data_IF_092177039565
#
_entry.id   IF_092177039565
#
_cell.length_a   1.000
_cell.length_b   1.000
_cell.length_c   1.000
_cell.angle_alpha   90.00
_cell.angle_beta   90.00
_cell.angle_gamma   90.00
#
_symmetry.space_group_name_H-M   'P 1'
#
loop_
_entity.id
_entity.type
_entity.pdbx_description
1 polymer ?
#
# COMPACT_ATOMS: atom_id res chain seq x y z
N UNK A 1 -38.44 27.21 -59.83
CA UNK A 1 -36.69 27.08 -60.27
C UNK A 1 -35.61 26.29 -59.60
N UNK A 2 -35.39 25.47 -60.15
CA UNK A 2 -34.42 24.87 -59.15
C UNK A 2 -33.20 24.29 -60.01
N UNK A 3 -31.81 24.86 -59.30
CA UNK A 3 -30.51 24.92 -59.29
C UNK A 3 -29.94 23.82 -59.26
N UNK A 4 -29.06 23.03 -60.46
CA UNK A 4 -28.40 21.82 -59.95
C UNK A 4 -27.31 22.12 -59.19
N UNK A 5 -27.04 21.68 -57.94
CA UNK A 5 -25.83 21.42 -57.82
C UNK A 5 -24.88 20.37 -58.07
N UNK A 6 -23.27 20.91 -58.96
CA UNK A 6 -22.74 20.10 -59.56
C UNK A 6 -21.59 19.75 -58.52
N UNK A 7 -21.31 18.33 -58.15
CA UNK A 7 -20.62 17.57 -57.38
C UNK A 7 -19.01 17.58 -58.37
N UNK A 8 -18.00 18.04 -57.80
CA UNK A 8 -16.66 17.79 -58.82
C UNK A 8 -15.67 16.67 -57.78
N UNK A 9 -15.20 15.86 -58.10
CA UNK A 9 -14.69 14.42 -57.79
C UNK A 9 -13.75 15.01 -57.71
N UNK A 10 -12.45 15.10 -56.21
CA UNK A 10 -11.18 15.43 -56.33
C UNK A 10 -10.57 13.96 -57.08
N UNK A 11 -9.50 13.79 -57.97
CA UNK A 11 -8.92 12.45 -58.19
C UNK A 11 -8.14 11.80 -56.46
N UNK A 12 -8.17 10.37 -56.17
CA UNK A 12 -7.33 10.07 -55.34
C UNK A 12 -5.78 9.82 -55.60
N UNK A 13 -4.70 10.31 -54.98
CA UNK A 13 -3.27 10.25 -55.10
C UNK A 13 -2.86 8.64 -54.76
N UNK A 14 -2.00 8.25 -55.56
CA UNK A 14 -1.07 6.84 -55.87
C UNK A 14 -0.63 6.53 -54.53
N UNK A 15 -0.84 5.17 -54.25
CA UNK A 15 -0.05 5.03 -53.04
C UNK A 15 1.85 5.03 -53.30
N UNK A 16 2.44 5.46 -52.05
CA UNK A 16 4.14 5.22 -52.12
C UNK A 16 4.52 4.23 -52.46
N UNK A 17 5.64 3.69 -53.03
CA UNK A 17 6.71 2.87 -53.20
C UNK A 17 7.35 1.75 -52.14
N UNK A 18 7.26 0.88 -52.14
CA UNK A 18 7.85 0.12 -51.41
C UNK A 18 9.10 0.34 -50.41
N UNK A 19 9.53 0.57 -49.36
CA UNK A 19 11.50 1.13 -48.97
C UNK A 19 12.08 -0.41 -49.18
N UNK A 20 13.00 -0.85 -49.99
CA UNK A 20 14.01 -1.76 -49.85
C UNK A 20 14.67 -1.74 -48.10
N UNK A 21 14.50 -2.99 -47.70
CA UNK A 21 15.40 -3.16 -46.54
C UNK A 21 17.04 -3.02 -46.88
N UNK A 22 17.65 -2.23 -46.04
CA UNK A 22 19.20 -2.34 -45.65
C UNK A 22 19.70 -3.80 -45.06
N UNK A 23 20.35 -4.77 -45.56
CA UNK A 23 21.42 -5.98 -44.85
C UNK A 23 21.81 -5.18 -43.55
N UNK A 24 20.90 -5.89 -42.11
CA UNK A 24 21.76 -6.29 -41.40
C UNK A 24 22.75 -6.85 -41.21
N UNK A 25 24.12 -6.66 -41.42
CA UNK A 25 25.07 -7.60 -41.32
C UNK A 25 25.18 -8.43 -39.36
N UNK A 26 25.37 -9.92 -40.09
CA UNK A 26 25.69 -11.05 -38.59
C UNK A 26 27.06 -10.10 -37.98
N UNK A 27 26.78 -9.66 -36.80
CA UNK A 27 28.11 -9.66 -35.53
C UNK A 27 28.60 -10.98 -35.16
N UNK A 28 29.43 -11.52 -35.46
CA UNK A 28 30.15 -12.67 -35.32
C UNK A 28 30.38 -12.34 -33.21
N UNK A 29 29.50 -13.05 -32.40
CA UNK A 29 29.82 -12.87 -31.06
C UNK A 29 31.07 -13.87 -31.08
N UNK A 30 32.17 -13.55 -30.54
CA UNK A 30 33.32 -14.62 -30.17
C UNK A 30 32.75 -14.43 -28.73
N UNK A 31 32.77 -15.97 -28.32
CA UNK A 31 32.07 -16.12 -26.43
C UNK A 31 34.15 -15.94 -25.66
N UNK A 32 33.88 -14.84 -25.40
CA UNK A 32 35.40 -14.36 -24.03
C UNK A 32 35.03 -15.13 -22.98
N UNK A 33 36.20 -16.01 -23.23
CA UNK A 33 35.42 -16.62 -21.52
C UNK A 33 36.54 -15.88 -20.24
N UNK A 34 35.97 -15.20 -19.84
CA UNK A 34 36.03 -14.80 -18.67
C UNK A 34 36.44 -15.49 -17.43
N UNK A 35 37.41 -15.58 -16.58
CA UNK A 35 37.68 -16.50 -15.57
C UNK A 35 37.10 -15.89 -14.38
N UNK A 36 36.49 -16.21 -13.30
CA UNK A 36 36.00 -15.52 -12.05
C UNK A 36 37.47 -15.94 -11.75
N UNK A 37 37.81 -14.75 -10.33
CA UNK A 37 38.87 -15.40 -9.56
C UNK A 37 37.88 -15.57 -8.32
N UNK A 38 38.00 -16.83 -7.84
CA UNK A 38 37.08 -17.91 -6.96
C UNK A 38 38.06 -17.54 -5.61
N UNK A 39 37.71 -16.29 -4.42
CA UNK A 39 37.95 -16.07 -3.69
C UNK A 39 37.71 -16.76 -2.95
N UNK A 40 38.28 -17.92 -2.05
CA UNK A 40 38.33 -18.70 -1.20
C UNK A 40 37.96 -18.22 0.37
N UNK A 41 36.97 -18.00 0.48
CA UNK A 41 36.95 -16.90 2.28
C UNK A 41 37.06 -18.45 3.24
N UNK A 42 38.22 -18.68 3.53
CA UNK A 42 38.72 -20.13 4.53
C UNK A 42 38.07 -19.29 6.15
N UNK A 43 37.04 -19.77 6.31
CA UNK A 43 36.06 -19.28 8.16
C UNK A 43 37.12 -20.70 8.61
N UNK A 44 37.53 -20.28 9.83
CA UNK A 44 38.20 -20.79 11.07
C UNK A 44 36.85 -21.12 12.05
N UNK A 45 36.22 -22.24 12.19
CA UNK A 45 35.36 -22.40 13.27
C UNK A 45 35.94 -21.99 14.60
N UNK A 46 35.53 -21.12 15.23
CA UNK A 46 35.78 -21.26 16.90
C UNK A 46 35.03 -22.40 17.08
N UNK A 47 36.16 -23.14 18.16
CA UNK A 47 35.49 -23.77 19.41
C UNK A 47 34.77 -23.20 20.35
N UNK A 48 33.55 -23.94 20.26
CA UNK A 48 32.61 -23.43 21.16
C UNK A 48 32.76 -24.45 22.14
N UNK A 49 33.57 -23.50 23.71
CA UNK A 49 33.22 -24.37 24.56
C UNK A 49 32.70 -24.45 25.30
N UNK A 50 32.13 -25.31 26.18
CA UNK A 50 31.34 -25.55 27.33
C UNK A 50 29.92 -25.80 27.51
N UNK A 51 28.92 -26.56 27.15
CA UNK A 51 27.83 -26.68 27.09
C UNK A 51 27.57 -27.34 28.76
N UNK A 52 27.15 -26.31 30.01
CA UNK A 52 26.59 -26.89 31.24
C UNK A 52 25.45 -27.35 30.84
N UNK A 53 25.19 -28.95 31.33
CA UNK A 53 24.03 -28.86 31.77
C UNK A 53 23.25 -28.81 32.96
N UNK A 54 21.86 -28.16 32.43
CA UNK A 54 21.22 -27.47 34.00
C UNK A 54 20.35 -28.64 33.92
N UNK A 55 19.74 -28.38 34.87
CA UNK A 55 18.80 -29.95 35.56
C UNK A 55 17.70 -28.79 36.05
N UNK A 56 16.58 -29.38 35.57
CA UNK A 56 15.03 -28.58 35.94
C UNK A 56 14.89 -29.64 37.25
N UNK A 57 14.97 -28.59 38.19
CA UNK A 57 14.00 -28.38 39.46
C UNK A 57 12.49 -28.63 39.19
N UNK A 58 11.52 -29.26 39.27
CA UNK A 58 9.98 -28.51 39.14
C UNK A 58 9.72 -28.34 40.10
N UNK A 59 8.54 -26.98 39.71
CA UNK A 59 8.04 -26.39 40.39
C UNK A 59 7.08 -26.28 40.06
N UNK A 60 6.16 -26.88 40.45
CA UNK A 60 4.35 -26.86 40.49
C UNK A 60 3.75 -25.89 41.49
N UNK A 61 3.77 -24.32 40.75
CA UNK A 61 2.89 -23.24 41.60
C UNK A 61 2.58 -22.69 40.43
N UNK A 62 0.94 -22.53 40.61
CA UNK A 62 0.76 -21.13 40.13
C UNK A 62 0.06 -20.59 38.80
N UNK A 63 -0.79 -20.78 38.65
CA UNK A 63 -1.38 -19.46 37.47
C UNK A 63 -0.89 -18.23 37.32
N UNK A 64 -0.63 -17.65 36.88
CA UNK A 64 -0.57 -16.00 36.86
C UNK A 64 -1.63 -15.85 36.43
N UNK A 65 -2.33 -15.52 36.57
CA UNK A 65 -4.02 -14.57 36.32
C UNK A 65 -2.89 -13.43 35.60
N UNK A 66 -3.67 -12.95 34.72
CA UNK A 66 -2.88 -11.65 33.56
C UNK A 66 -2.98 -10.90 34.97
N UNK A 67 -1.49 -9.89 34.41
CA UNK A 67 -1.26 -9.01 35.06
C UNK A 67 -2.23 -7.89 34.22
N UNK A 68 -2.68 -7.18 34.86
CA UNK A 68 -4.09 -5.78 34.48
C UNK A 68 -2.22 -4.86 33.70
N UNK A 69 -1.93 -5.01 32.52
CA UNK A 69 -0.99 -4.42 32.53
C UNK A 69 -1.47 -2.46 32.09
N UNK A 70 -0.45 -2.21 32.64
CA UNK A 70 -0.69 -0.60 32.71
C UNK A 70 -0.75 -0.08 31.38
N UNK A 71 -1.66 0.37 30.74
CA UNK A 71 -1.80 1.04 29.45
C UNK A 71 -1.08 2.04 29.30
N UNK A 72 0.46 2.15 28.80
CA UNK A 72 1.23 2.86 28.63
C UNK A 72 0.77 3.34 27.40
N UNK A 73 0.80 5.20 26.84
CA UNK A 73 0.19 5.45 25.41
C UNK A 73 1.08 4.66 24.32
N UNK A 74 0.66 4.21 23.59
CA UNK A 74 0.76 3.91 21.76
C UNK A 74 1.30 5.19 21.10
N UNK A 75 2.12 5.38 19.91
CA UNK A 75 2.33 6.07 19.46
C UNK A 75 2.15 5.59 17.74
N UNK A 76 1.17 6.41 17.71
CA UNK A 76 0.40 6.01 16.13
C UNK A 76 0.41 7.26 14.78
N UNK A 77 1.16 6.72 13.95
CA UNK A 77 1.53 7.02 13.00
C UNK A 77 0.05 7.03 11.78
N UNK A 78 0.16 8.61 10.94
CA UNK A 78 -1.03 8.52 9.93
C UNK A 78 -0.92 9.36 9.13
N UNK A 79 -1.60 8.67 7.96
CA UNK A 79 -1.23 9.76 6.68
C UNK A 79 -2.93 9.31 6.13
N UNK A 80 -3.48 10.87 5.90
CA UNK A 80 -4.79 11.35 5.45
C UNK A 80 -4.45 12.38 4.50
N UNK A 81 -5.63 12.04 3.62
CA UNK A 81 -6.08 12.83 2.31
C UNK A 81 -7.91 12.56 2.15
N UNK A 82 -8.10 13.29 1.03
CA UNK A 82 -9.61 12.78 0.57
C UNK A 82 -9.80 11.55 0.13
N UNK A 83 -10.92 10.96 0.50
CA UNK A 83 -11.13 9.69 0.29
C UNK A 83 -11.47 9.36 -1.75
N UNK A 84 -12.00 10.25 -2.02
CA UNK A 84 -11.85 10.29 -3.60
C UNK A 84 -10.30 10.10 -4.00
N UNK A 85 -8.90 10.58 -3.21
CA UNK A 85 -7.98 10.62 -3.67
C UNK A 85 -7.41 9.71 -3.57
N UNK A 86 -7.70 8.99 -2.38
CA UNK A 86 -7.15 7.39 -1.41
C UNK A 86 -7.55 6.42 -2.41
N UNK A 87 -8.86 6.34 -2.32
CA UNK A 87 -9.75 4.93 -2.93
C UNK A 87 -10.18 4.67 -4.48
N UNK A 88 -10.40 6.05 -4.68
CA UNK A 88 -10.85 6.12 -6.29
C UNK A 88 -9.27 6.54 -7.38
N UNK A 89 -8.54 7.29 -7.02
CA UNK A 89 -7.57 7.80 -8.05
C UNK A 89 -6.55 7.28 -8.01
N UNK A 90 -6.03 7.19 -6.95
CA UNK A 90 -4.29 6.35 -6.59
C UNK A 90 -4.74 4.93 -6.72
N UNK A 91 -4.61 4.50 -8.10
CA UNK A 91 -4.51 3.12 -7.78
C UNK A 91 -3.21 2.13 -7.45
N UNK A 92 -2.01 3.15 -7.27
CA UNK A 92 -1.13 2.23 -6.65
C UNK A 92 -1.15 1.46 -4.95
N UNK A 93 -2.21 2.12 -4.67
CA UNK A 93 -2.32 2.25 -2.80
C UNK A 93 -2.68 0.95 -2.90
N UNK A 94 -3.90 0.66 -3.18
CA UNK A 94 -4.24 -1.12 -3.42
C UNK A 94 -3.35 -2.02 -3.39
N UNK A 95 -2.45 -2.31 -4.51
CA UNK A 95 -1.52 -3.33 -4.07
C UNK A 95 -0.29 -2.40 -3.19
N UNK A 96 0.05 -1.62 -2.64
CA UNK A 96 0.85 -1.95 -1.27
C UNK A 96 0.34 -2.17 -0.54
N UNK A 97 -1.21 -1.90 0.10
CA UNK A 97 -1.60 -2.67 1.39
C UNK A 97 -1.81 -4.15 0.66
N UNK A 98 -2.46 -4.67 -0.36
CA UNK A 98 -2.62 -6.39 -0.24
C UNK A 98 -0.68 -6.59 -0.41
N UNK A 99 -0.46 -5.95 -0.97
CA UNK A 99 1.26 -7.11 -0.67
C UNK A 99 2.25 -6.87 0.52
N UNK A 100 1.70 -5.84 1.30
CA UNK A 100 2.15 -5.59 2.86
C UNK A 100 0.98 -6.42 3.59
N UNK A 101 0.11 -6.73 3.26
CA UNK A 101 -0.78 -7.81 4.22
C UNK A 101 -0.51 -9.03 3.66
N UNK A 102 -0.19 -9.75 2.40
CA UNK A 102 0.40 -10.34 2.35
C UNK A 102 1.55 -11.14 2.61
N UNK A 103 3.08 -9.82 2.53
CA UNK A 103 4.39 -10.17 3.44
C UNK A 103 3.78 -10.45 4.86
N UNK A 104 2.77 -9.98 5.34
CA UNK A 104 2.65 -10.12 6.73
C UNK A 104 2.26 -11.50 7.68
N UNK A 105 1.54 -12.19 6.26
CA UNK A 105 0.97 -13.51 6.69
C UNK A 105 1.64 -14.31 6.07
N UNK A 106 2.51 -13.86 5.06
CA UNK A 106 4.25 -14.95 4.86
C UNK A 106 5.07 -15.29 5.98
N UNK A 107 5.04 -13.79 7.00
CA UNK A 107 5.89 -13.73 7.85
C UNK A 107 5.80 -14.05 9.04
N UNK A 108 4.18 -14.72 9.44
CA UNK A 108 3.66 -14.63 10.49
C UNK A 108 4.07 -13.22 11.72
N UNK A 109 3.88 -12.11 10.92
CA UNK A 109 3.37 -10.69 11.43
C UNK A 109 1.98 -9.94 11.63
N UNK A 110 1.72 -9.62 12.59
CA UNK A 110 0.56 -9.32 13.34
C UNK A 110 0.04 -8.33 12.40
N UNK A 111 -0.48 -7.72 12.08
CA UNK A 111 -1.70 -6.83 11.02
C UNK A 111 -1.21 -5.06 12.29
N UNK A 112 -0.35 -4.04 11.65
CA UNK A 112 -0.16 -3.32 12.28
C UNK A 112 -0.67 -1.77 11.88
N UNK A 113 -1.21 -2.11 11.03
CA UNK A 113 -2.01 -1.07 9.80
C UNK A 113 -3.67 -1.10 9.72
N UNK A 114 -4.71 -0.06 9.13
CA UNK A 114 -5.68 0.09 9.16
C UNK A 114 -5.99 1.36 8.38
N UNK A 115 -7.09 1.09 7.59
CA UNK A 115 -7.58 2.03 6.77
C UNK A 115 -8.97 2.55 7.88
N UNK A 116 -8.88 3.93 8.16
CA UNK A 116 -10.26 4.72 9.01
C UNK A 116 -10.82 5.62 8.39
N UNK A 117 -11.89 5.34 7.66
CA UNK A 117 -12.91 6.33 6.58
C UNK A 117 -13.66 7.42 7.73
N UNK A 118 -13.06 8.70 7.83
CA UNK A 118 -13.42 9.65 8.54
C UNK A 118 -13.08 9.67 10.14
N UNK A 119 -11.46 9.61 10.12
CA UNK A 119 -11.70 9.44 11.21
C UNK A 119 -11.78 10.35 12.75
N UNK A 120 -12.29 10.08 13.92
CA UNK A 120 -12.77 10.98 14.85
C UNK A 120 -11.34 11.76 14.96
N UNK A 121 -10.23 11.23 15.58
CA UNK A 121 -9.00 11.94 15.97
C UNK A 121 -8.48 13.38 14.73
N UNK A 122 -9.29 13.13 13.78
CA UNK A 122 -8.95 14.59 12.97
C UNK A 122 -9.48 15.51 13.68
N UNK A 123 -10.25 15.39 14.61
CA UNK A 123 -11.18 16.71 15.43
C UNK A 123 -9.70 17.26 16.24
N UNK A 124 -8.51 16.53 16.45
CA UNK A 124 -7.48 17.62 17.18
C UNK A 124 -6.84 17.89 16.33
N UNK A 125 -6.46 17.80 15.31
CA UNK A 125 -5.71 18.63 14.04
C UNK A 125 -6.26 19.18 12.99
N UNK A 126 -6.43 20.69 13.65
CA UNK A 126 -7.50 21.81 13.06
C UNK A 126 -6.64 22.48 11.83
N UNK A 127 -5.48 22.03 11.65
CA UNK A 127 -4.29 22.56 10.94
C UNK A 127 -4.57 21.86 9.37
N UNK A 128 -4.63 20.48 9.52
CA UNK A 128 -4.95 19.39 8.53
C UNK A 128 -6.20 19.51 8.12
N UNK A 129 -7.55 19.52 8.82
CA UNK A 129 -8.79 19.34 8.67
C UNK A 129 -9.05 20.63 7.70
N UNK A 130 -8.33 22.06 8.16
CA UNK A 130 -8.76 23.23 7.20
C UNK A 130 -7.92 23.13 5.46
N UNK A 131 -6.79 21.75 5.44
CA UNK A 131 -6.54 21.60 4.33
C UNK A 131 -7.53 20.19 3.68
N UNK A 132 -7.64 19.55 4.19
CA UNK A 132 -8.96 18.49 3.53
C UNK A 132 -10.18 18.76 2.88
N UNK A 133 -10.41 18.16 2.07
CA UNK A 133 -11.88 18.20 1.32
C UNK A 133 -12.68 17.01 2.11
N UNK A 134 -13.44 16.62 2.37
CA UNK A 134 -14.17 15.46 3.30
C UNK A 134 -14.94 15.09 2.18
N UNK A 135 -15.47 14.03 2.13
CA UNK A 135 -14.82 12.82 3.24
C UNK A 135 -13.62 12.20 3.08
N UNK A 136 -12.95 12.34 4.10
CA UNK A 136 -11.41 11.70 4.57
C UNK A 136 -11.28 10.65 4.98
N UNK A 137 -10.10 9.92 4.56
CA UNK A 137 -10.15 8.29 4.79
C UNK A 137 -7.77 8.61 5.50
N UNK A 138 -7.79 7.77 6.60
CA UNK A 138 -6.80 8.20 7.01
C UNK A 138 -6.17 6.32 7.21
N UNK A 139 -4.77 6.14 6.79
CA UNK A 139 -4.22 5.17 6.67
C UNK A 139 -3.31 5.67 8.57
N UNK A 140 -3.53 4.55 9.25
CA UNK A 140 -2.52 4.66 10.74
C UNK A 140 -2.37 3.05 10.69
N UNK A 141 -0.86 3.19 11.21
CA UNK A 141 0.05 2.49 11.71
C UNK A 141 0.98 2.96 12.88
N UNK A 142 1.16 2.04 13.42
CA UNK A 142 2.30 1.59 14.51
C UNK A 142 3.61 1.53 13.92
N UNK A 143 4.09 1.45 12.58
CA UNK A 143 5.19 1.74 12.00
C UNK A 143 5.13 2.92 11.62
N UNK A 144 5.99 3.94 11.88
CA UNK A 144 6.47 5.29 11.49
C UNK A 144 7.05 5.35 10.15
N UNK A 145 8.06 4.17 9.96
CA UNK A 145 8.89 4.36 8.89
C UNK A 145 8.47 4.04 7.07
N UNK A 146 7.15 2.86 8.01
CA UNK A 146 6.15 2.88 6.70
C UNK A 146 5.26 4.19 5.99
N UNK A 147 4.44 4.93 7.33
CA UNK A 147 3.61 5.99 6.81
C UNK A 147 4.74 6.79 6.42
N UNK A 148 5.87 6.92 6.62
CA UNK A 148 6.84 7.89 5.79
C UNK A 148 7.43 7.41 4.46
N UNK A 149 7.26 6.25 4.25
CA UNK A 149 7.98 5.91 2.68
C UNK A 149 6.77 6.09 2.09
N UNK A 150 4.89 5.65 2.69
CA UNK A 150 3.88 5.93 1.82
C UNK A 150 3.80 7.74 2.10
N UNK A 151 4.18 8.66 2.45
CA UNK A 151 4.03 9.79 2.08
C UNK A 151 5.34 10.13 1.29
N UNK A 152 6.45 9.76 1.08
CA UNK A 152 7.07 10.05 -0.32
C UNK A 152 6.33 9.30 -1.82
N UNK A 153 5.99 7.94 -1.15
CA UNK A 153 4.80 7.58 -2.54
C UNK A 153 3.65 8.39 -2.93
N UNK A 154 2.69 9.01 -2.00
CA UNK A 154 1.67 9.62 -2.21
C UNK A 154 1.72 11.21 -2.41
N UNK A 155 1.86 11.68 -3.75
CA UNK A 155 1.93 13.23 -2.86
C UNK A 155 1.15 14.23 -2.54
N UNK A 156 -0.42 13.65 -2.60
CA UNK A 156 -1.21 14.74 -1.61
C UNK A 156 -1.66 14.57 -0.54
N UNK A 157 -0.88 13.59 0.36
CA UNK A 157 -1.61 13.33 1.43
C UNK A 157 -0.81 14.01 2.37
N UNK A 158 -1.72 14.59 3.63
CA UNK A 158 -0.78 15.19 4.84
C UNK A 158 -0.37 13.87 5.85
N UNK A 159 0.57 13.97 6.48
CA UNK A 159 1.17 13.17 7.72
C UNK A 159 1.06 13.93 9.32
N UNK A 160 0.73 13.07 9.92
CA UNK A 160 1.52 13.80 11.33
C UNK A 160 0.85 12.34 12.48
N UNK A 161 1.69 12.70 13.28
CA UNK A 161 1.74 11.37 14.56
C UNK A 161 0.80 11.55 16.00
N UNK A 162 0.19 10.64 16.47
CA UNK A 162 -0.52 11.25 18.01
C UNK A 162 -0.56 10.07 18.60
N UNK A 163 -0.81 10.12 20.12
CA UNK A 163 -0.34 9.42 20.98
C UNK A 163 -2.09 9.17 21.48
N UNK A 164 -2.36 7.74 21.33
CA UNK A 164 -3.75 6.94 22.05
C UNK A 164 -3.69 6.02 23.10
N UNK A 165 -4.46 5.71 23.88
CA UNK A 165 -4.36 5.31 24.67
C UNK A 165 -5.06 3.84 24.57
N UNK A 166 -5.86 3.30 23.28
CA UNK A 166 -6.09 2.22 23.26
C UNK A 166 -6.52 2.43 21.71
N UNK A 167 -6.08 0.83 21.03
CA UNK A 167 -6.37 0.87 19.39
C UNK A 167 -7.89 1.68 19.05
N UNK A 168 -8.83 0.91 19.97
CA UNK A 168 -10.21 1.46 19.54
C UNK A 168 -10.26 3.23 19.70
N UNK A 169 -9.50 3.99 20.42
CA UNK A 169 -9.74 5.57 20.54
C UNK A 169 -8.68 5.53 18.26
N UNK A 170 -7.41 5.13 18.89
CA UNK A 170 -7.31 5.30 17.26
C UNK A 170 -7.77 5.14 15.88
N UNK A 171 -8.67 4.02 15.87
CA UNK A 171 -8.96 3.48 14.95
C UNK A 171 -10.98 3.62 14.81
N UNK A 172 -11.07 5.03 15.72
CA UNK A 172 -12.69 5.40 16.09
C UNK A 172 -13.02 6.39 14.44
N UNK A 173 -14.29 5.47 13.99
CA UNK A 173 -14.23 6.64 12.54
C UNK A 173 -15.78 6.74 12.57
N UNK A 174 -16.44 7.72 11.90
CA UNK A 174 -17.64 8.02 12.20
C UNK A 174 -18.62 7.85 10.81
N UNK A 175 -19.85 7.29 10.84
CA UNK A 175 -20.27 6.38 9.62
C UNK A 175 -20.83 7.59 8.60
N UNK A 176 -19.76 7.02 7.06
CA UNK A 176 -20.06 8.38 5.93
C UNK A 176 -20.51 7.14 4.84
N UNK A 177 -21.50 7.49 4.11
CA UNK A 177 -21.71 7.15 2.62
C UNK A 177 -20.97 7.61 1.82
N UNK A 178 -19.99 6.21 1.25
CA UNK A 178 -18.82 7.21 0.00
C UNK A 178 -19.67 6.61 -0.95
N UNK A 179 -19.74 7.87 -1.62
CA UNK A 179 -19.82 7.52 -3.28
C UNK A 179 -19.01 7.90 -4.13
N UNK A 180 -18.72 7.17 -5.39
CA UNK A 180 -17.61 7.35 -5.82
C UNK A 180 -18.53 6.88 -7.57
N UNK A 181 -18.30 8.30 -8.37
CA UNK A 181 -18.61 8.57 -9.69
C UNK A 181 -17.69 7.59 -10.57
N UNK A 182 -18.15 6.92 -11.63
CA UNK A 182 -17.47 6.02 -12.19
C UNK A 182 -17.38 6.80 -13.51
N UNK A 183 -16.05 7.32 -13.65
CA UNK A 183 -15.90 8.14 -14.99
C UNK A 183 -16.12 7.27 -15.97
N UNK A 184 -17.25 8.13 -17.42
CA UNK A 184 -17.30 8.02 -18.63
C UNK A 184 -16.60 7.18 -19.05
N UNK A 185 -15.56 7.90 -19.43
CA UNK A 185 -14.33 7.18 -20.26
C UNK A 185 -12.87 6.66 -19.39
N UNK A 186 -13.07 5.46 -19.72
CA UNK A 186 -11.42 4.44 -18.80
C UNK A 186 -10.67 4.26 -19.72
N UNK A 187 -9.29 4.98 -19.69
CA UNK A 187 -8.27 4.88 -20.27
C UNK A 187 -7.08 4.07 -20.71
N UNK A 188 -7.08 3.43 -18.87
CA UNK A 188 -6.24 2.07 -19.39
C UNK A 188 -6.66 1.37 -19.59
N UNK A 189 -5.43 0.31 -19.92
CA UNK A 189 -5.73 -1.01 -20.68
C UNK A 189 -6.28 -2.17 -19.65
N UNK A 190 -6.38 -2.31 -18.25
CA UNK A 190 -6.65 -2.60 -17.39
C UNK A 190 -7.89 -2.28 -16.48
N UNK A 191 -9.00 -3.23 -16.23
CA UNK A 191 -10.17 -2.54 -15.25
C UNK A 191 -9.81 -1.79 -14.25
N UNK A 192 -10.73 -0.68 -13.98
CA UNK A 192 -10.33 0.05 -12.78
C UNK A 192 -11.04 -0.87 -11.80
N UNK A 193 -10.29 -1.17 -10.10
CA UNK A 193 -11.00 -1.44 -9.00
C UNK A 193 -12.50 -1.24 -8.91
N UNK A 194 -13.58 -2.29 -8.20
CA UNK A 194 -14.30 -2.55 -7.87
C UNK A 194 -14.43 -1.69 -6.55
N UNK A 195 -15.85 -0.94 -6.69
CA UNK A 195 -16.12 -0.62 -5.24
C UNK A 195 -16.02 -1.14 -4.08
N UNK A 196 -15.24 -0.53 -2.76
CA UNK A 196 -15.19 -1.54 -1.88
C UNK A 196 -14.17 -2.17 -1.84
N UNK A 197 -12.81 -2.46 -2.28
CA UNK A 197 -12.51 -2.74 -2.83
C UNK A 197 -11.43 -2.71 -1.42
N UNK A 198 -10.94 -1.74 -0.80
CA UNK A 198 -10.65 -1.25 0.78
C UNK A 198 -11.26 -2.03 2.09
N UNK A 199 -12.52 -2.62 1.86
CA UNK A 199 -12.84 -2.94 3.08
C UNK A 199 -12.16 -3.95 3.64
N UNK A 200 -11.08 -4.92 3.24
CA UNK A 200 -10.07 -5.96 4.11
C UNK A 200 -9.37 -5.17 4.92
N UNK A 201 -9.13 -3.91 4.91
CA UNK A 201 -8.52 -2.96 5.47
C UNK A 201 -9.31 -2.11 6.68
N UNK A 202 -10.07 -2.25 6.71
CA UNK A 202 -11.00 -1.39 7.46
C UNK A 202 -11.10 -2.34 8.86
N UNK A 203 -10.41 -1.28 9.59
CA UNK A 203 -10.71 -2.06 11.67
C UNK A 203 -11.69 -3.03 11.97
N UNK A 204 -11.14 -4.28 12.48
CA UNK A 204 -12.24 -5.10 12.69
C UNK A 204 -13.52 -4.58 13.66
N UNK A 205 -14.74 -4.87 12.93
CA UNK A 205 -15.79 -4.43 13.48
C UNK A 205 -16.17 -5.07 15.50
N UNK A 206 -15.73 -4.76 16.07
CA UNK A 206 -15.79 -4.66 17.42
C UNK A 206 -17.43 -5.04 17.44
N UNK A 207 -17.85 -6.18 17.45
CA UNK A 207 -19.13 -6.15 17.67
C UNK A 207 -19.57 -6.05 19.26
N UNK A 208 -19.88 -5.27 19.50
CA UNK A 208 -20.13 -4.48 20.93
C UNK A 208 -21.60 -5.87 21.60
N UNK A 209 -21.26 -7.38 21.83
CA UNK A 209 -22.06 -7.80 22.13
C UNK A 209 -22.87 -7.83 22.99
N UNK A 210 -24.04 -7.57 21.84
CA UNK A 210 -25.67 -6.91 22.86
C UNK A 210 -26.34 -8.90 22.57
N UNK A 211 -25.99 -9.80 23.88
CA UNK A 211 -26.77 -10.74 24.49
C UNK A 211 -27.75 -10.04 25.18
#
# INVERSE_FOLDING_TARGET
MVTPATFSLRPSAPPAPPRAGLPRARACFAPAIRTSPSVAFSYQPRRFSGIRRAVAVDSEQGSPESPEQEKKPKTYYFLVANAKFMLDEEEHFQEQLAEKLRNYAERDKEQDFWLVVEPKFLDRFPNITKRLKRPAVALVSTDGNWITFMKLRLDRVLQDQFDAESVEEALASNPVELKFEKPEKWTAPYPKYGFGWWEPFLPPKFSNGTA
#
